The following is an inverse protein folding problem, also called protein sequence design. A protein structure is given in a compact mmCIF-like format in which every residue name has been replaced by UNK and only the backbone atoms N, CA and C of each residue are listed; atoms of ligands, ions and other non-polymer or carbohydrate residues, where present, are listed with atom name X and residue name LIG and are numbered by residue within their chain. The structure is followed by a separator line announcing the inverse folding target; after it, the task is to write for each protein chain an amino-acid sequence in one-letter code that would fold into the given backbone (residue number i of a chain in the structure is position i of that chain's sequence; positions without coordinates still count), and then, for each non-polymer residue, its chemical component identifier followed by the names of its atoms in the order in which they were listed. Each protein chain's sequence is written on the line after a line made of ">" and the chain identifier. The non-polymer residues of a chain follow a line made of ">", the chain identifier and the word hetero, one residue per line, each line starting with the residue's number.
data_IF_735794695656
#
_entry.id   IF_735794695656
#
_cell.length_a   1.000
_cell.length_b   1.000
_cell.length_c   1.000
_cell.angle_alpha   90.00
_cell.angle_beta   90.00
_cell.angle_gamma   90.00
#
_symmetry.space_group_name_H-M   'P 1'
#
loop_
_entity.id
_entity.type
_entity.pdbx_description
1 polymer ?
#
# COMPACT_ATOMS: atom_id res chain seq x y z
N UNK A 1 7.17 -9.06 -18.07
CA UNK A 1 5.66 -8.68 -18.20
C UNK A 1 5.07 -8.39 -17.16
N UNK A 2 5.07 -7.43 -16.19
CA UNK A 2 5.97 -7.45 -15.03
C UNK A 2 5.78 -9.33 -14.03
N UNK A 3 6.90 -9.39 -14.61
CA UNK A 3 6.70 -11.03 -15.27
C UNK A 3 7.02 -12.36 -14.50
N UNK A 4 6.98 -11.82 -12.87
CA UNK A 4 7.23 -13.42 -12.88
C UNK A 4 6.26 -13.45 -10.78
N UNK A 5 6.17 -12.09 -10.67
CA UNK A 5 5.16 -11.98 -9.30
C UNK A 5 3.41 -12.15 -10.00
N UNK A 6 2.70 -13.38 -9.92
CA UNK A 6 1.56 -13.13 -10.14
C UNK A 6 0.73 -12.33 -8.85
N UNK A 7 0.40 -11.34 -9.40
CA UNK A 7 -0.58 -10.85 -8.47
C UNK A 7 -2.25 -11.36 -8.58
N UNK A 8 -3.03 -11.26 -7.86
CA UNK A 8 -4.50 -11.66 -7.79
C UNK A 8 -4.74 -9.79 -8.37
N UNK A 9 -6.12 -10.23 -8.93
CA UNK A 9 -7.22 -9.29 -9.14
C UNK A 9 -5.97 -7.56 -9.30
N UNK A 10 -5.05 -7.99 -10.51
CA UNK A 10 -4.10 -6.80 -10.72
C UNK A 10 -4.63 -6.26 -11.13
N UNK A 11 -6.18 -6.64 -12.05
CA UNK A 11 -6.57 -5.27 -12.85
C UNK A 11 -7.65 -4.12 -12.34
N UNK A 12 -8.00 -4.85 -10.78
CA UNK A 12 -8.85 -4.30 -10.31
C UNK A 12 -7.85 -3.19 -9.58
N UNK A 13 -6.60 -3.67 -9.31
CA UNK A 13 -6.20 -3.14 -8.16
C UNK A 13 -5.01 -1.99 -8.37
N UNK A 14 -4.39 -2.31 -9.71
CA UNK A 14 -3.10 -2.01 -10.12
C UNK A 14 -3.57 -1.29 -11.71
N UNK A 15 -3.97 -0.16 -11.72
CA UNK A 15 -4.82 0.72 -13.10
C UNK A 15 -3.10 0.96 -13.61
N UNK A 16 -3.40 1.07 -15.23
CA UNK A 16 -2.04 0.92 -15.62
C UNK A 16 -2.10 3.26 -15.84
N UNK A 17 -0.97 3.11 -15.19
CA UNK A 17 -0.77 4.34 -15.38
C UNK A 17 -1.30 5.54 -14.80
N UNK A 18 -2.49 5.18 -13.74
CA UNK A 18 -3.77 5.59 -13.02
C UNK A 18 -3.20 5.43 -11.32
N UNK A 19 -2.43 6.26 -10.70
CA UNK A 19 -2.81 6.21 -9.00
C UNK A 19 -4.38 6.08 -9.00
N UNK A 20 -4.17 4.86 -8.02
CA UNK A 20 -4.90 4.64 -7.14
C UNK A 20 -5.20 4.63 -5.47
N UNK A 21 -6.11 4.90 -4.60
CA UNK A 21 -5.79 5.30 -3.32
C UNK A 21 -7.29 4.84 -2.66
N UNK A 22 -6.83 4.13 -1.48
CA UNK A 22 -7.77 3.23 -0.69
C UNK A 22 -7.54 3.46 0.84
N UNK A 23 -8.45 4.09 1.76
CA UNK A 23 -8.40 3.45 3.11
C UNK A 23 -8.17 1.61 3.28
N UNK A 24 -7.19 1.51 3.88
CA UNK A 24 -7.38 0.13 4.44
C UNK A 24 -8.57 0.19 5.41
N UNK A 25 -9.46 -1.34 5.32
CA UNK A 25 -9.91 -0.95 6.48
C UNK A 25 -9.69 -1.15 7.82
N UNK A 26 -10.30 -1.04 9.13
CA UNK A 26 -10.15 -0.80 9.87
C UNK A 26 -9.66 -2.57 10.65
N UNK A 27 -10.59 -3.24 10.23
CA UNK A 27 -10.35 -4.90 10.29
C UNK A 27 -8.98 -5.18 9.65
N UNK A 28 -8.56 -5.10 8.69
CA UNK A 28 -7.19 -5.36 7.58
C UNK A 28 -5.84 -4.70 8.25
N UNK A 29 -6.33 -4.03 9.46
CA UNK A 29 -5.44 -2.66 9.44
C UNK A 29 -4.91 -3.59 11.34
N UNK A 30 -5.95 -3.82 11.75
CA UNK A 30 -5.99 -4.82 12.90
C UNK A 30 -5.85 -5.87 13.21
N UNK A 31 -5.69 -6.87 11.67
CA UNK A 31 -5.43 -7.90 11.68
C UNK A 31 -3.35 -8.22 11.32
N UNK A 32 -3.38 -7.47 10.47
CA UNK A 32 -1.99 -7.16 9.73
C UNK A 32 -0.91 -5.86 10.44
N UNK A 33 -1.13 -5.66 11.75
CA UNK A 33 -1.10 -4.89 12.40
C UNK A 33 1.02 -4.70 12.42
N UNK A 34 1.49 -5.89 12.78
CA UNK A 34 2.72 -6.60 12.67
C UNK A 34 3.40 -6.13 11.37
N UNK A 35 2.31 -6.75 10.12
CA UNK A 35 3.38 -5.79 9.21
C UNK A 35 3.53 -4.73 8.46
N UNK A 36 1.84 -4.10 8.98
CA UNK A 36 2.16 -2.61 8.74
C UNK A 36 3.28 -1.67 9.62
N UNK A 37 2.89 -2.12 11.06
CA UNK A 37 3.92 -2.00 12.11
C UNK A 37 5.67 -1.89 11.26
N UNK A 38 6.12 -3.09 11.06
CA UNK A 38 7.08 -3.45 10.29
C UNK A 38 7.68 -2.42 8.96
N UNK A 39 6.85 -1.97 7.96
CA UNK A 39 6.75 -0.91 7.25
C UNK A 39 6.54 0.67 7.70
N UNK A 40 6.05 0.66 8.82
CA UNK A 40 6.24 2.50 9.37
C UNK A 40 7.60 2.21 10.12
N UNK A 41 7.94 1.43 10.80
CA UNK A 41 9.67 1.27 11.25
C UNK A 41 10.35 1.52 10.13
N UNK A 42 10.25 1.29 9.34
CA UNK A 42 11.37 1.75 8.11
C UNK A 42 11.25 3.44 7.78
N UNK A 43 10.30 4.09 8.02
CA UNK A 43 10.20 5.50 8.09
C UNK A 43 11.22 5.92 8.93
N UNK A 44 11.64 7.71 8.43
CA UNK A 44 12.56 8.13 9.04
C UNK A 44 11.82 8.83 10.13
N UNK A 45 10.50 8.88 10.17
CA UNK A 45 10.19 9.10 11.31
C UNK A 45 8.46 8.53 10.95
N UNK A 46 8.68 7.26 11.89
CA UNK A 46 7.59 6.44 12.36
C UNK A 46 6.30 6.82 12.76
N UNK A 47 5.17 6.61 12.74
CA UNK A 47 4.42 7.13 13.49
C UNK A 47 3.68 6.27 14.23
N UNK A 48 4.12 6.74 15.51
CA UNK A 48 3.21 5.39 16.60
C UNK A 48 1.78 5.45 16.80
N UNK A 49 1.22 4.67 17.41
CA UNK A 49 -0.35 4.58 16.85
C UNK A 49 -0.91 4.88 16.36
N UNK A 50 -0.71 4.78 14.81
CA UNK A 50 -1.42 5.36 13.44
C UNK A 50 -2.79 4.47 13.81
N UNK A 51 -3.74 5.20 13.38
CA UNK A 51 -4.92 4.92 12.94
C UNK A 51 -5.47 4.36 12.08
N UNK A 52 -5.41 5.29 10.91
CA UNK A 52 -5.42 4.77 9.29
C UNK A 52 -4.37 4.56 8.51
N UNK A 53 -4.00 3.48 7.66
CA UNK A 53 -3.13 2.93 6.62
C UNK A 53 -3.89 3.41 5.03
N UNK A 54 -3.24 4.45 4.55
CA UNK A 54 -3.45 4.51 2.57
C UNK A 54 -2.91 3.72 2.43
N UNK A 55 -2.97 3.20 1.14
CA UNK A 55 -2.68 2.26 0.19
C UNK A 55 -2.77 3.27 -1.47
N UNK A 56 -1.91 3.65 -2.23
CA UNK A 56 -1.73 4.06 -3.03
C UNK A 56 -0.81 2.87 -4.26
N UNK A 57 -1.61 2.14 -5.67
CA UNK A 57 -1.16 1.80 -6.44
C UNK A 57 -1.33 2.22 -7.64
N UNK A 58 -0.38 1.91 -8.43
CA UNK A 58 -0.96 2.00 -9.96
C UNK A 58 0.38 1.13 -10.27
N UNK A 59 -0.41 0.36 -12.10
CA UNK A 59 0.93 -0.34 -13.05
C UNK A 59 1.39 0.66 -13.58
N UNK A 60 2.86 0.90 -13.77
CA UNK A 60 3.69 1.36 -14.34
C UNK A 60 3.95 1.06 -15.39
N UNK A 61 3.76 1.15 -16.54
CA UNK A 61 3.15 0.71 -18.10
C UNK A 61 5.26 0.37 -18.46
N UNK A 62 5.72 1.47 -18.32
CA UNK A 62 7.21 1.32 -18.97
C UNK A 62 8.00 1.10 -18.51
N UNK A 63 7.86 0.59 -16.99
CA UNK A 63 8.79 0.05 -16.45
C UNK A 63 8.29 -1.20 -16.10
N UNK A 64 7.36 -2.16 -16.19
CA UNK A 64 6.90 -3.02 -16.14
C UNK A 64 6.93 -3.76 -14.68
N UNK A 65 6.49 -2.56 -14.13
CA UNK A 65 6.18 -2.56 -12.68
C UNK A 65 4.68 -2.22 -11.73
N UNK A 66 4.36 -3.25 -10.36
CA UNK A 66 3.50 -2.35 -9.77
C UNK A 66 4.30 -1.66 -8.86
N UNK A 67 3.64 -0.29 -8.69
CA UNK A 67 3.87 0.66 -7.42
C UNK A 67 2.76 0.15 -6.09
N UNK A 68 3.38 0.61 -5.07
CA UNK A 68 2.95 -0.14 -3.78
C UNK A 68 2.99 1.17 -2.98
N UNK A 69 2.72 2.06 -2.28
CA UNK A 69 2.73 3.12 -1.74
C UNK A 69 1.77 2.85 -0.04
N UNK A 70 2.21 3.04 1.10
CA UNK A 70 1.90 2.95 2.30
C UNK A 70 1.96 4.12 2.83
N UNK A 71 0.92 4.88 3.30
CA UNK A 71 0.70 6.36 3.89
C UNK A 71 0.33 5.80 5.26
N UNK A 72 0.99 6.34 6.35
CA UNK A 72 0.20 5.96 7.73
C UNK A 72 -0.16 7.27 8.30
N UNK A 73 -1.24 6.85 9.29
CA UNK A 73 -2.03 8.53 9.70
C UNK A 73 -2.18 8.48 10.84
N UNK A 74 -2.04 9.30 12.03
CA UNK A 74 -2.38 9.56 12.91
C UNK A 74 -3.17 10.79 13.55
N UNK A 75 -4.43 10.48 14.15
CA UNK A 75 -5.55 11.64 14.06
C UNK A 75 -4.91 12.64 15.43
N UNK A 76 -4.74 14.04 14.62
CA UNK A 76 -3.74 15.17 15.49
C UNK A 76 -4.93 15.76 16.31
#
# INVERSE_FOLDING_TARGET
>A
MPGSTKVADADIYFLPDQLTVNRLADEFVAKHGDLLDYFNNKLENSVPDYMDVWVTTTYLTHHDKYLIELSFEQDI
#
